data_IF_644264180609
#
_entry.id   IF_644264180609
#
_cell.length_a   1.000
_cell.length_b   1.000
_cell.length_c   1.000
_cell.angle_alpha   90.00
_cell.angle_beta   90.00
_cell.angle_gamma   90.00
#
_symmetry.space_group_name_H-M   'P 1'
#
loop_
_entity.id
_entity.type
_entity.pdbx_description
1 polymer ?
#
# COMPACT_ATOMS: atom_id res chain seq x y z
N UNK A 1 25.65 47.29 -45.18
CA UNK A 1 24.56 47.16 -44.17
C UNK A 1 23.93 45.41 -44.18
N UNK A 2 24.61 44.67 -43.50
CA UNK A 2 23.91 43.26 -43.57
C UNK A 2 23.86 42.93 -42.36
N UNK A 3 22.34 42.81 -41.54
CA UNK A 3 22.15 42.33 -40.33
C UNK A 3 22.44 40.81 -40.25
N UNK A 4 22.61 40.49 -39.19
CA UNK A 4 23.03 39.10 -38.21
C UNK A 4 21.93 38.19 -38.20
N UNK A 5 22.22 36.73 -38.76
CA UNK A 5 21.59 36.03 -38.21
C UNK A 5 20.64 35.69 -37.18
N UNK A 6 21.60 36.07 -36.08
CA UNK A 6 21.19 35.71 -34.90
C UNK A 6 20.35 36.66 -34.54
N UNK A 7 19.92 37.92 -34.47
CA UNK A 7 18.81 38.34 -34.68
C UNK A 7 17.41 38.64 -35.09
N UNK A 8 17.56 37.85 -36.12
CA UNK A 8 16.41 37.21 -36.87
C UNK A 8 15.93 36.38 -35.89
N UNK A 9 16.71 35.13 -35.72
CA UNK A 9 16.61 33.88 -35.02
C UNK A 9 15.41 34.36 -32.82
N UNK A 10 16.35 35.03 -33.32
CA UNK A 10 15.80 35.67 -31.19
C UNK A 10 14.24 36.33 -31.55
N UNK A 11 14.53 37.30 -32.46
CA UNK A 11 12.94 38.46 -32.91
C UNK A 11 11.72 37.27 -33.19
N UNK A 12 12.17 36.05 -34.10
CA UNK A 12 11.01 34.78 -34.37
C UNK A 12 10.84 34.25 -33.24
N UNK A 13 11.42 33.36 -31.89
CA UNK A 13 11.23 32.81 -31.13
C UNK A 13 10.41 33.63 -29.87
N UNK A 14 10.83 35.03 -29.94
CA UNK A 14 10.31 36.29 -29.27
C UNK A 14 8.75 35.98 -29.76
N UNK A 15 8.56 36.62 -31.80
CA UNK A 15 7.14 36.42 -32.13
C UNK A 15 6.18 35.06 -31.68
N UNK A 16 7.16 33.77 -32.20
CA UNK A 16 6.60 32.66 -31.64
C UNK A 16 6.34 32.32 -30.14
N UNK A 17 6.65 32.90 -29.18
CA UNK A 17 6.02 32.74 -28.08
C UNK A 17 4.79 33.93 -27.41
N UNK A 18 4.98 35.03 -28.06
CA UNK A 18 4.35 35.98 -27.85
C UNK A 18 2.67 35.75 -28.93
N UNK A 19 3.00 34.34 -29.87
CA UNK A 19 1.69 34.24 -30.41
C UNK A 19 1.79 32.76 -29.77
N UNK A 20 1.97 31.97 -28.85
CA UNK A 20 1.40 31.17 -28.12
C UNK A 20 0.29 31.18 -27.51
N UNK A 21 0.56 32.56 -26.88
CA UNK A 21 -0.47 33.19 -25.61
C UNK A 21 -2.06 33.19 -26.43
N UNK A 22 -1.89 34.05 -28.01
CA UNK A 22 -3.21 34.50 -28.54
C UNK A 22 -3.64 32.64 -28.91
N UNK A 23 -5.17 32.85 -29.06
CA UNK A 23 -5.64 31.71 -29.08
C UNK A 23 -6.04 31.54 -30.57
N UNK A 24 -5.47 30.60 -31.08
CA UNK A 24 -5.25 30.22 -32.70
C UNK A 24 -6.89 29.43 -32.84
N UNK A 25 -7.65 30.32 -33.97
CA UNK A 25 -9.02 29.78 -34.29
C UNK A 25 -8.24 28.44 -35.30
N UNK A 26 -8.68 27.44 -35.05
CA UNK A 26 -8.86 26.27 -35.55
C UNK A 26 -10.37 25.59 -36.75
N UNK A 27 -10.54 25.48 -38.15
CA UNK A 27 -11.63 25.08 -38.24
C UNK A 27 -12.01 23.76 -37.20
N UNK A 28 -13.22 23.30 -37.20
CA UNK A 28 -13.85 22.33 -36.97
C UNK A 28 -13.52 20.98 -37.54
N UNK A 29 -12.70 20.80 -38.56
CA UNK A 29 -12.58 19.46 -38.76
C UNK A 29 -11.12 19.21 -38.79
N UNK A 30 -10.29 20.62 -38.85
CA UNK A 30 -8.71 20.30 -37.93
C UNK A 30 -8.54 20.34 -36.45
N UNK A 31 -9.84 20.55 -35.90
CA UNK A 31 -9.42 20.36 -34.07
C UNK A 31 -10.02 18.60 -34.35
N UNK A 32 -11.11 18.01 -35.07
CA UNK A 32 -11.84 16.42 -35.01
C UNK A 32 -10.31 15.83 -35.58
N UNK A 33 -9.34 15.95 -36.58
CA UNK A 33 -8.71 15.58 -37.02
C UNK A 33 -7.09 15.09 -36.09
N UNK A 34 -7.51 16.47 -35.17
CA UNK A 34 -5.78 16.42 -34.09
C UNK A 34 -5.88 15.55 -33.18
N UNK A 35 -7.95 15.62 -32.78
CA UNK A 35 -8.25 15.15 -31.34
C UNK A 35 -8.02 13.50 -31.60
N UNK A 36 -8.59 13.06 -33.27
CA UNK A 36 -7.93 11.57 -33.34
C UNK A 36 -6.72 11.23 -33.11
N UNK A 37 -5.75 11.90 -33.86
CA UNK A 37 -4.79 11.65 -33.91
C UNK A 37 -4.03 11.99 -32.73
N UNK A 38 -4.12 12.88 -31.09
CA UNK A 38 -3.69 12.69 -30.16
C UNK A 38 -4.51 11.20 -29.57
N UNK A 39 -6.17 10.92 -29.88
CA UNK A 39 -6.08 9.36 -29.42
C UNK A 39 -5.46 8.43 -29.91
N UNK A 40 -5.27 8.24 -31.32
CA UNK A 40 -4.17 7.11 -31.52
C UNK A 40 -2.85 7.16 -30.96
N UNK A 41 -2.39 8.38 -30.87
CA UNK A 41 -1.08 8.39 -29.98
C UNK A 41 -1.13 7.43 -28.51
N UNK A 42 -2.17 8.02 -27.53
CA UNK A 42 -2.31 7.88 -26.38
C UNK A 42 -2.14 5.95 -26.56
N UNK A 43 -3.20 5.73 -27.20
CA UNK A 43 -3.37 4.10 -27.73
C UNK A 43 -1.50 3.25 -27.94
N UNK A 44 -1.31 3.93 -28.70
CA UNK A 44 0.18 3.83 -29.34
C UNK A 44 0.77 3.77 -27.86
N UNK A 45 1.00 4.65 -27.26
CA UNK A 45 1.91 4.77 -26.12
C UNK A 45 1.33 3.92 -24.95
N UNK A 46 0.16 3.61 -24.69
CA UNK A 46 -0.46 2.35 -23.79
C UNK A 46 0.21 1.34 -24.36
N UNK A 47 -0.05 0.98 -25.68
CA UNK A 47 0.35 -0.48 -26.23
C UNK A 47 2.28 -0.47 -25.95
N UNK A 48 2.73 0.12 -26.33
CA UNK A 48 4.08 0.19 -25.97
C UNK A 48 4.76 0.25 -24.54
N UNK A 49 3.89 0.46 -23.85
CA UNK A 49 3.99 0.73 -22.26
C UNK A 49 3.87 -0.62 -21.93
N UNK A 50 2.75 -1.50 -22.30
CA UNK A 50 2.45 -2.55 -21.82
C UNK A 50 2.65 -4.07 -22.44
N UNK A 51 3.81 -3.51 -24.20
CA UNK A 51 4.75 -3.90 -24.35
C UNK A 51 5.87 -4.02 -23.59
N UNK A 52 6.83 -3.14 -23.12
CA UNK A 52 7.85 -2.97 -22.19
C UNK A 52 7.31 -3.69 -21.28
N UNK A 53 6.29 -3.66 -20.24
CA UNK A 53 6.07 -4.37 -19.31
C UNK A 53 5.77 -6.18 -19.73
N UNK A 54 5.32 -6.44 -20.63
CA UNK A 54 5.63 -8.10 -20.85
C UNK A 54 7.01 -8.34 -21.26
N UNK A 55 7.68 -7.36 -22.02
CA UNK A 55 8.88 -7.81 -22.01
C UNK A 55 9.79 -8.13 -20.74
N UNK A 56 9.39 -7.20 -20.06
CA UNK A 56 10.21 -6.92 -18.76
C UNK A 56 10.03 -8.39 -17.85
N UNK A 57 8.73 -8.46 -17.85
CA UNK A 57 7.94 -10.20 -17.33
C UNK A 57 8.23 -11.19 -17.77
N UNK A 58 8.61 -11.29 -18.87
CA UNK A 58 9.32 -12.60 -19.63
C UNK A 58 10.28 -12.62 -19.55
N UNK A 59 11.77 -11.92 -19.36
CA UNK A 59 12.77 -11.50 -18.76
C UNK A 59 12.64 -12.23 -17.04
N UNK A 60 11.84 -11.44 -16.16
CA UNK A 60 12.08 -12.40 -14.57
C UNK A 60 11.41 -13.26 -14.69
N UNK A 61 10.80 -14.16 -16.21
CA UNK A 61 10.25 -15.78 -16.35
C UNK A 61 11.51 -16.33 -16.39
N UNK A 62 12.03 -16.35 -17.06
CA UNK A 62 13.35 -17.18 -17.80
C UNK A 62 14.30 -17.97 -16.97
N UNK A 63 14.16 -17.90 -16.04
CA UNK A 63 15.19 -18.48 -14.91
C UNK A 63 14.65 -19.46 -14.00
N UNK A 64 13.58 -20.15 -14.08
CA UNK A 64 13.38 -21.26 -13.27
C UNK A 64 12.65 -22.56 -14.55
N UNK A 65 13.61 -23.24 -15.25
CA UNK A 65 13.61 -24.07 -16.09
C UNK A 65 14.65 -25.05 -16.32
N UNK A 66 15.48 -25.22 -15.94
CA UNK A 66 16.47 -26.08 -15.94
C UNK A 66 16.56 -27.69 -14.88
N UNK A 67 15.67 -28.51 -15.13
CA UNK A 67 16.08 -30.46 -14.29
C UNK A 67 14.55 -30.83 -14.62
N UNK A 68 14.21 -31.19 -16.03
CA UNK A 68 13.17 -32.10 -17.25
C UNK A 68 14.00 -32.15 -18.11
N UNK A 69 14.52 -33.87 -17.88
CA UNK A 69 15.30 -34.30 -18.98
C UNK A 69 16.12 -35.39 -18.18
N UNK A 70 15.81 -36.64 -18.64
CA UNK A 70 16.76 -37.96 -18.77
C UNK A 70 16.81 -38.81 -17.51
N UNK A 71 15.87 -40.24 -16.96
CA UNK A 71 16.66 -40.89 -18.17
C UNK A 71 15.99 -42.20 -17.81
N UNK A 72 14.95 -43.03 -18.76
CA UNK A 72 14.57 -44.19 -18.95
C UNK A 72 15.62 -45.23 -18.91
N UNK A 73 15.87 -45.94 -17.83
CA UNK A 73 16.29 -47.79 -18.27
C UNK A 73 16.75 -48.48 -17.04
N UNK A 74 15.96 -49.75 -16.95
CA UNK A 74 16.32 -50.63 -16.28
C UNK A 74 16.87 -51.23 -16.77
N UNK A 75 18.25 -51.32 -15.93
CA UNK A 75 19.22 -53.09 -15.69
C UNK A 75 19.31 -53.84 -14.30
N UNK A 76 19.10 -54.77 -13.91
CA UNK A 76 19.59 -55.95 -12.92
C UNK A 76 21.01 -55.56 -13.36
N UNK A 77 21.68 -55.77 -12.05
CA UNK A 77 22.02 -57.49 -11.55
C UNK A 77 22.15 -57.77 -10.05
N UNK A 78 21.97 -59.00 -10.16
CA UNK A 78 21.79 -59.50 -8.74
C UNK A 78 23.36 -59.46 -8.37
N UNK A 79 23.69 -59.59 -7.15
CA UNK A 79 24.14 -60.67 -6.12
C UNK A 79 24.79 -60.10 -4.43
N UNK A 80 23.84 -60.39 -4.04
CA UNK A 80 24.84 -60.79 -2.19
C UNK A 80 24.99 -59.53 -1.14
N UNK A 81 24.37 -59.42 -0.41
CA UNK A 81 24.48 -59.65 0.94
C UNK A 81 23.11 -59.34 1.75
N UNK A 82 23.09 -60.75 2.44
CA UNK A 82 22.99 -61.04 3.57
C UNK A 82 23.26 -60.72 4.51
N UNK A 83 22.47 -59.43 5.05
CA UNK A 83 23.10 -59.54 7.17
C UNK A 83 22.55 -57.85 7.26
N UNK A 84 21.18 -57.88 7.94
CA UNK A 84 21.37 -56.45 8.45
C UNK A 84 19.68 -55.71 8.22
N UNK A 85 18.62 -56.39 7.92
CA UNK A 85 17.18 -56.24 7.37
C UNK A 85 16.59 -55.97 8.71
N UNK A 86 16.73 -55.60 9.88
CA UNK A 86 15.92 -55.82 10.96
C UNK A 86 15.38 -54.08 11.50
N UNK A 87 16.70 -53.78 11.74
CA UNK A 87 16.67 -52.07 12.76
C UNK A 87 17.09 -51.02 11.96
N UNK A 88 16.79 -50.90 10.49
CA UNK A 88 16.58 -49.86 9.21
C UNK A 88 15.16 -49.61 8.74
N UNK A 89 14.37 -50.71 9.39
CA UNK A 89 13.35 -50.25 8.31
C UNK A 89 12.46 -49.25 9.60
N UNK A 90 12.88 -49.71 10.38
CA UNK A 90 12.02 -48.61 11.46
C UNK A 90 12.60 -47.16 11.62
N UNK A 91 13.82 -46.80 11.26
CA UNK A 91 14.54 -45.49 11.23
C UNK A 91 13.76 -45.07 9.54
N UNK A 92 13.85 -45.64 8.66
CA UNK A 92 13.01 -44.96 7.50
C UNK A 92 11.31 -44.67 7.17
N UNK A 93 11.10 -45.57 8.17
CA UNK A 93 9.02 -44.68 8.49
C UNK A 93 9.47 -43.81 9.54
N UNK A 94 10.21 -43.64 10.43
CA UNK A 94 10.40 -42.25 10.79
C UNK A 94 10.76 -41.13 10.09
N UNK A 95 11.76 -41.59 9.62
CA UNK A 95 11.59 -40.08 8.26
C UNK A 95 10.89 -39.62 7.22
N UNK A 96 9.92 -40.74 6.68
CA UNK A 96 8.70 -40.62 6.01
C UNK A 96 8.15 -39.95 6.52
N UNK A 97 7.63 -40.32 7.91
CA UNK A 97 6.53 -39.52 9.03
C UNK A 97 7.14 -38.10 9.44
N UNK A 98 8.38 -38.03 9.62
CA UNK A 98 9.03 -36.77 9.83
C UNK A 98 8.87 -35.82 8.43
N UNK A 99 8.76 -35.76 7.21
CA UNK A 99 8.64 -35.28 5.44
C UNK A 99 7.70 -34.78 5.81
N UNK A 100 6.46 -35.64 6.01
CA UNK A 100 4.94 -35.80 5.60
C UNK A 100 4.66 -34.36 6.72
N UNK A 101 5.34 -34.80 7.74
CA UNK A 101 4.88 -33.66 9.13
C UNK A 101 5.26 -32.42 8.94
N UNK A 102 6.21 -32.44 8.38
CA UNK A 102 7.13 -31.45 7.58
C UNK A 102 5.98 -30.43 6.25
N UNK A 103 6.18 -31.79 5.55
CA UNK A 103 5.18 -30.84 4.32
C UNK A 103 3.27 -29.91 5.13
N UNK A 104 3.19 -31.20 5.73
CA UNK A 104 1.62 -30.05 6.17
C UNK A 104 1.92 -29.14 7.15
N UNK A 105 3.08 -28.77 7.70
CA UNK A 105 3.73 -27.96 8.25
C UNK A 105 3.72 -26.77 7.71
N UNK A 106 4.43 -26.97 6.41
CA UNK A 106 4.48 -25.77 4.98
C UNK A 106 3.55 -25.79 4.42
N UNK A 107 2.72 -26.32 4.23
CA UNK A 107 1.77 -26.12 3.86
C UNK A 107 0.22 -25.26 4.54
N UNK A 108 0.37 -26.13 6.05
CA UNK A 108 0.11 -24.56 7.04
C UNK A 108 0.34 -23.38 7.05
N UNK A 109 2.00 -23.38 7.22
CA UNK A 109 2.48 -21.89 6.75
C UNK A 109 1.98 -21.52 5.65
N UNK A 110 2.07 -21.62 4.72
CA UNK A 110 1.76 -21.35 3.14
C UNK A 110 0.31 -20.79 3.01
N UNK A 111 -0.70 -21.77 4.35
CA UNK A 111 -1.98 -20.42 4.22
C UNK A 111 -2.11 -19.54 4.84
N UNK A 112 -0.97 -19.45 5.95
CA UNK A 112 -1.18 -18.12 6.89
C UNK A 112 -0.38 -17.22 6.39
N UNK A 113 0.53 -17.48 5.38
CA UNK A 113 0.98 -16.46 4.53
C UNK A 113 0.16 -15.89 3.65
N UNK A 114 -0.54 -16.64 2.80
CA UNK A 114 -1.26 -16.24 1.97
C UNK A 114 -2.70 -15.63 2.37
N UNK A 115 -3.25 -16.11 3.68
CA UNK A 115 -3.78 -14.81 4.68
C UNK A 115 -3.50 -13.87 5.10
N UNK A 116 -2.34 -14.02 5.55
CA UNK A 116 -1.31 -12.71 5.75
C UNK A 116 -1.37 -11.64 4.53
N UNK A 117 -1.06 -12.26 3.46
CA UNK A 117 -0.77 -11.72 2.39
C UNK A 117 -2.29 -10.94 1.68
N UNK A 118 -3.31 -11.71 2.05
CA UNK A 118 -4.32 -11.04 1.58
C UNK A 118 -5.15 -10.26 2.78
N UNK A 119 -4.74 -10.32 3.96
CA UNK A 119 -5.39 -9.16 4.61
C UNK A 119 -3.95 -7.85 4.68
N UNK A 120 -2.93 -8.11 4.03
CA UNK A 120 -2.06 -6.77 4.06
C UNK A 120 -2.56 -6.31 2.85
N UNK A 121 -2.72 -6.86 1.27
CA UNK A 121 -3.58 -6.08 0.58
C UNK A 121 -4.86 -5.50 0.95
N UNK A 122 -5.59 -6.39 1.54
CA UNK A 122 -6.50 -5.03 2.31
C UNK A 122 -6.37 -3.86 3.09
N UNK A 123 -5.47 -3.63 3.92
CA UNK A 123 -4.68 -2.57 4.64
C UNK A 123 -4.33 -1.70 3.46
N UNK A 124 -3.48 -2.26 2.99
CA UNK A 124 -2.73 -1.33 1.75
C UNK A 124 -4.14 -0.66 1.03
N UNK A 125 -5.29 -1.05 0.80
CA UNK A 125 -5.63 -0.57 -0.04
C UNK A 125 -6.75 0.34 0.65
N UNK A 126 -6.64 0.39 2.34
CA UNK A 126 -6.86 1.44 2.96
C UNK A 126 -6.33 2.42 3.23
N UNK A 127 -5.03 2.25 3.22
CA UNK A 127 -4.15 3.20 3.28
C UNK A 127 -3.99 4.01 2.47
N UNK A 128 -3.93 3.67 0.94
CA UNK A 128 -4.22 4.17 0.07
C UNK A 128 -5.37 5.07 -0.24
N UNK A 129 -6.75 4.89 -0.06
CA UNK A 129 -7.75 5.63 0.34
C UNK A 129 -7.72 6.09 0.79
N UNK A 130 -7.02 5.98 2.36
CA UNK A 130 -6.31 7.45 3.52
C UNK A 130 -5.39 8.73 2.58
N UNK A 131 -4.70 8.26 2.29
CA UNK A 131 -3.32 8.82 1.55
C UNK A 131 -4.63 9.63 0.45
N UNK A 132 -5.37 9.35 -0.55
CA UNK A 132 -6.01 10.03 -1.62
C UNK A 132 -6.39 11.05 -0.77
N UNK A 133 -7.29 10.76 0.13
CA UNK A 133 -8.28 11.33 0.81
C UNK A 133 -7.53 13.22 1.48
N UNK A 134 -6.20 12.55 2.14
CA UNK A 134 -5.23 13.45 2.65
C UNK A 134 -4.92 14.58 1.36
N UNK A 135 -4.83 13.78 0.64
CA UNK A 135 -4.18 14.48 -0.97
C UNK A 135 -5.69 15.55 -1.57
N UNK A 136 -6.88 14.89 -1.39
CA UNK A 136 -8.12 15.36 -1.80
C UNK A 136 -8.03 17.28 -0.88
N UNK A 137 -8.09 16.69 0.26
CA UNK A 137 -7.80 17.87 1.35
C UNK A 137 -7.06 18.73 1.64
N UNK A 138 -5.84 18.76 0.74
CA UNK A 138 -5.10 19.61 0.73
C UNK A 138 -5.08 20.35 -0.45
N UNK A 139 -5.82 19.64 -1.94
CA UNK A 139 -6.05 19.76 -2.49
C UNK A 139 -7.06 21.14 -2.64
N UNK A 140 -8.02 20.67 -1.86
CA UNK A 140 -9.36 21.60 -1.76
C UNK A 140 -9.02 22.72 -1.01
N UNK A 141 -7.77 22.78 0.19
CA UNK A 141 -7.22 24.03 0.52
C UNK A 141 -6.61 24.70 -0.16
N UNK A 142 -5.81 23.92 -1.24
CA UNK A 142 -4.87 25.30 -1.74
C UNK A 142 -5.94 25.88 -3.13
N UNK A 143 -6.26 24.54 -3.76
CA UNK A 143 -7.29 24.69 -5.38
C UNK A 143 -8.61 25.44 -4.96
N UNK A 144 -9.34 25.40 -3.87
CA UNK A 144 -10.57 25.48 -3.40
C UNK A 144 -10.92 24.36 -4.20
N UNK A 145 -12.52 24.32 -2.81
CA UNK A 145 -13.55 23.22 -3.44
C UNK A 145 -14.31 23.89 -4.28
N UNK A 146 -15.12 22.74 -4.91
CA UNK A 146 -16.28 23.71 -6.03
C UNK A 146 -17.21 22.90 -5.14
N UNK A 147 -18.24 24.82 -4.53
CA UNK A 147 -19.13 24.70 -3.70
C UNK A 147 -20.36 23.86 -3.79
N UNK A 148 -20.82 22.60 -3.05
CA UNK A 148 -21.96 21.53 -3.71
C UNK A 148 -22.97 22.81 -3.88
N UNK A 149 -24.05 22.19 -5.07
CA UNK A 149 -25.08 22.68 -5.31
C UNK A 149 -26.20 22.57 -4.21
N UNK A 150 -27.09 23.25 -3.90
CA UNK A 150 -27.66 23.02 -2.40
C UNK A 150 -29.22 22.02 -3.46
N UNK A 151 -28.94 21.13 -3.02
CA UNK A 151 -30.74 20.07 -3.59
C UNK A 151 -31.79 20.40 -3.33
N UNK A 152 -32.65 20.57 -4.02
CA UNK A 152 -33.98 20.29 -3.68
C UNK A 152 -34.81 20.06 -2.82
N UNK A 153 -34.94 20.44 -1.89
CA UNK A 153 -35.34 19.34 -0.42
C UNK A 153 -36.67 19.44 -0.77
N UNK A 154 -37.50 18.88 -0.26
CA UNK A 154 -39.43 18.98 -0.66
C UNK A 154 -39.66 19.26 0.80
N UNK A 155 -40.64 20.43 0.62
CA UNK A 155 -41.22 20.78 1.63
C UNK A 155 -41.85 19.98 3.13
N UNK A 156 -42.47 18.44 2.68
CA UNK A 156 -42.20 17.46 3.65
C UNK A 156 -41.28 16.95 4.71
N UNK A 157 -40.03 17.06 3.79
CA UNK A 157 -38.40 16.94 4.30
C UNK A 157 -38.03 18.24 5.31
N UNK A 158 -38.42 19.28 4.89
CA UNK A 158 -37.60 20.71 5.18
C UNK A 158 -38.90 20.82 6.67
N UNK A 159 -39.58 20.09 6.93
CA UNK A 159 -40.81 20.22 8.27
C UNK A 159 -40.48 19.12 9.08
N UNK A 160 -39.46 18.19 8.82
CA UNK A 160 -39.41 16.72 9.52
C UNK A 160 -37.99 16.91 10.47
N UNK A 161 -39.00 17.69 11.57
CA UNK A 161 -37.78 17.90 12.90
C UNK A 161 -37.01 16.74 12.92
N UNK A 162 -35.93 16.60 12.95
CA UNK A 162 -35.33 15.69 13.12
C UNK A 162 -34.24 16.26 14.37
N UNK A 163 -34.65 15.61 15.66
CA UNK A 163 -33.60 15.97 17.01
C UNK A 163 -32.47 15.41 17.17
N UNK A 164 -31.84 14.54 15.86
CA UNK A 164 -30.87 13.69 15.56
C UNK A 164 -29.74 14.28 15.32
N UNK A 165 -28.85 14.29 15.76
CA UNK A 165 -27.70 14.71 14.77
C UNK A 165 -27.07 13.59 13.07
N UNK A 166 -26.92 14.13 12.55
CA UNK A 166 -26.71 13.35 11.45
C UNK A 166 -25.34 12.79 11.16
N UNK A 167 -25.12 11.57 10.82
CA UNK A 167 -23.53 11.26 10.94
C UNK A 167 -22.38 12.15 9.51
N UNK A 168 -23.11 12.98 9.06
CA UNK A 168 -22.43 13.17 8.00
C UNK A 168 -22.36 14.44 9.01
N UNK A 169 -22.64 15.03 9.82
CA UNK A 169 -22.34 16.36 10.48
C UNK A 169 -21.46 16.12 11.67
N UNK A 170 -20.93 14.77 11.91
CA UNK A 170 -19.79 13.75 12.70
C UNK A 170 -17.92 14.64 11.96
N UNK A 171 -17.53 15.72 12.61
CA UNK A 171 -16.36 16.15 12.18
C UNK A 171 -14.93 15.34 12.83
N UNK A 172 -15.29 14.42 13.97
CA UNK A 172 -14.70 13.33 14.71
C UNK A 172 -13.48 12.62 13.42
N UNK A 173 -13.79 12.29 12.81
CA UNK A 173 -13.21 11.10 12.09
C UNK A 173 -11.95 12.15 10.81
N UNK A 174 -10.47 12.27 11.62
CA UNK A 174 -9.74 13.42 10.92
C UNK A 174 -9.27 12.04 10.04
N UNK A 175 -9.08 11.98 8.42
CA UNK A 175 -7.83 11.26 7.82
C UNK A 175 -6.49 10.88 8.45
N UNK A 176 -5.85 11.52 9.42
CA UNK A 176 -4.63 11.57 9.42
C UNK A 176 -4.75 10.50 10.69
N UNK A 177 -3.85 9.49 10.68
CA UNK A 177 -4.01 7.96 12.00
C UNK A 177 -3.25 8.97 12.89
N UNK A 178 -2.66 9.57 12.97
CA UNK A 178 -1.97 10.56 14.21
C UNK A 178 -3.19 10.97 15.25
N UNK A 179 -4.09 11.21 14.46
CA UNK A 179 -5.39 12.28 15.20
C UNK A 179 -6.38 11.53 15.07
N UNK A 180 -6.42 10.32 14.81
CA UNK A 180 -7.58 8.73 14.88
C UNK A 180 -7.20 8.28 16.24
N UNK A 181 -6.03 8.73 16.89
CA UNK A 181 -5.68 7.69 17.84
C UNK A 181 -4.89 9.21 18.43
N UNK A 182 -5.59 10.41 18.96
CA UNK A 182 -4.90 10.93 19.95
C UNK A 182 -4.30 10.15 21.14
N UNK A 183 -3.08 10.86 21.58
CA UNK A 183 -2.42 10.32 22.99
C UNK A 183 -3.14 10.98 23.90
N UNK A 184 -4.30 10.36 24.74
CA UNK A 184 -5.22 10.43 25.60
C UNK A 184 -3.69 11.06 26.99
N UNK A 185 -3.72 12.04 27.48
CA UNK A 185 -2.87 12.52 28.16
C UNK A 185 -3.76 12.00 29.66
N UNK A 186 -2.20 11.32 30.45
CA UNK A 186 -2.35 10.46 32.12
C UNK A 186 -3.38 11.89 33.16
N UNK A 187 -4.28 11.79 32.88
CA UNK A 187 -5.18 12.51 33.81
C UNK A 187 -4.44 12.42 35.30
N UNK A 188 -4.05 13.48 35.86
CA UNK A 188 -3.14 14.23 36.83
C UNK A 188 -2.40 12.84 37.36
N UNK A 189 -1.44 12.57 36.12
CA UNK A 189 -0.20 11.59 36.47
C UNK A 189 -0.25 10.30 36.72
N UNK A 190 -1.46 9.84 36.55
CA UNK A 190 -2.46 8.86 36.09
C UNK A 190 -2.88 8.22 37.56
N UNK A 191 -3.15 9.32 38.65
CA UNK A 191 -3.77 9.09 39.80
C UNK A 191 -5.56 9.20 39.48
N UNK A 192 -5.64 10.14 38.42
CA UNK A 192 -7.22 10.92 37.69
C UNK A 192 -7.59 9.71 36.73
N UNK A 193 -9.15 10.46 37.10
CA UNK A 193 -10.31 9.59 36.24
C UNK A 193 -11.18 10.63 35.46
N UNK A 194 -11.30 10.30 33.78
CA UNK A 194 -12.17 10.93 33.53
C UNK A 194 -13.32 11.13 33.76
N UNK A 195 -13.85 12.75 33.71
CA UNK A 195 -15.21 12.75 34.62
C UNK A 195 -16.04 12.55 33.76
N UNK A 196 -17.52 11.81 34.23
CA UNK A 196 -18.48 10.93 33.88
C UNK A 196 -18.23 9.57 33.22
N UNK A 197 -17.02 9.20 33.27
CA UNK A 197 -16.51 7.73 33.16
C UNK A 197 -16.53 7.09 34.39
N UNK A 198 -17.26 5.86 34.86
CA UNK A 198 -17.19 4.86 35.44
C UNK A 198 -15.46 4.76 35.81
N UNK A 199 -15.22 4.81 37.31
CA UNK A 199 -13.91 4.67 37.75
C UNK A 199 -13.28 2.98 37.89
N UNK A 200 -14.40 2.14 37.60
CA UNK A 200 -13.98 0.95 38.03
C UNK A 200 -13.35 0.51 36.00
N UNK A 201 -14.55 1.02 35.20
CA UNK A 201 -14.25 0.54 34.12
C UNK A 201 -12.59 1.28 33.10
N UNK A 202 -12.74 2.80 33.64
CA UNK A 202 -11.64 3.33 33.36
C UNK A 202 -10.06 2.94 34.36
N UNK A 203 -10.58 2.39 35.27
CA UNK A 203 -9.11 2.15 35.77
C UNK A 203 -8.64 0.10 35.14
N UNK A 204 -9.86 -0.49 34.68
CA UNK A 204 -9.46 -1.96 33.98
C UNK A 204 -8.92 -1.44 32.54
N UNK A 205 -9.24 -0.10 31.87
CA UNK A 205 -8.89 0.14 30.50
C UNK A 205 -7.39 0.16 30.59
N UNK A 206 -6.95 1.04 31.99
CA UNK A 206 -6.02 1.60 31.99
C UNK A 206 -4.81 0.34 31.71
N UNK A 207 -5.59 -0.34 32.86
CA UNK A 207 -4.63 -2.19 33.15
C UNK A 207 -4.52 -2.34 31.79
N UNK A 208 -5.16 -2.85 30.84
CA UNK A 208 -5.22 -3.36 29.37
C UNK A 208 -4.46 -2.64 28.99
N UNK A 209 -4.43 -1.70 28.58
CA UNK A 209 -3.40 -0.58 27.57
C UNK A 209 -2.08 -0.73 28.54
N UNK A 210 -1.66 -0.75 29.57
CA UNK A 210 -0.31 -1.20 30.47
C UNK A 210 -0.05 -2.39 29.96
N UNK A 211 -0.63 -3.28 30.59
CA UNK A 211 -0.33 -4.94 30.13
C UNK A 211 -0.12 -4.60 28.43
N UNK A 212 -0.45 -4.19 27.38
CA UNK A 212 -0.69 -4.30 26.24
C UNK A 212 0.78 -3.96 25.70
N UNK A 213 1.32 -2.76 26.52
CA UNK A 213 2.41 -1.90 26.36
C UNK A 213 3.20 -2.71 27.05
N UNK A 214 3.14 -3.21 27.86
CA UNK A 214 4.67 -4.12 28.43
C UNK A 214 4.91 -5.52 27.08
N UNK A 215 3.81 -5.89 26.39
CA UNK A 215 3.71 -7.43 25.62
C UNK A 215 4.36 -7.07 24.28
N UNK A 216 4.49 -5.82 23.97
CA UNK A 216 4.96 -4.80 22.40
C UNK A 216 6.04 -4.92 22.90
N UNK A 217 6.76 -5.64 22.14
CA UNK A 217 8.24 -5.81 21.85
C UNK A 217 8.63 -4.59 21.46
N UNK A 218 9.97 -4.32 22.95
CA UNK A 218 10.40 -2.89 23.29
C UNK A 218 12.06 -3.29 22.65
N UNK A 219 11.57 -2.60 21.00
CA UNK A 219 12.70 -2.57 19.81
C UNK A 219 13.83 -2.21 20.94
N UNK A 220 14.64 -3.03 20.26
CA UNK A 220 16.36 -3.71 21.18
C UNK A 220 16.61 -1.93 20.89
N UNK A 221 16.60 -1.23 22.13
CA UNK A 221 17.34 0.01 22.50
C UNK A 221 18.69 0.15 22.32
N UNK A 222 19.59 -0.19 21.24
CA UNK A 222 21.24 -0.08 21.21
C UNK A 222 21.67 1.12 22.27
N UNK A 223 22.41 0.72 23.53
CA UNK A 223 22.68 1.13 24.24
C UNK A 223 24.21 1.55 23.79
N UNK A 224 24.33 2.72 23.77
CA UNK A 224 26.04 3.27 23.51
C UNK A 224 26.74 2.66 24.42
N UNK A 225 28.03 1.94 24.40
CA UNK A 225 28.96 1.41 24.94
C UNK A 225 29.95 2.59 25.29
N UNK A 226 30.02 2.78 27.06
CA UNK A 226 30.88 3.77 27.61
C UNK A 226 29.82 5.07 28.50
N UNK A 227 29.73 4.97 29.06
CA UNK A 227 29.07 6.12 30.26
C UNK A 227 29.97 5.73 31.38
N UNK A 228 31.79 6.20 31.69
CA UNK A 228 32.21 6.03 33.23
C UNK A 228 31.44 7.01 33.72
N UNK A 229 30.94 6.37 34.74
CA UNK A 229 30.26 6.99 36.08
C UNK A 229 31.82 7.82 36.95
N UNK A 230 32.46 9.10 36.38
CA UNK A 230 33.47 9.02 37.51
C UNK A 230 32.58 9.95 38.23
N UNK A 231 32.86 9.04 39.92
CA UNK A 231 32.43 9.93 41.12
C UNK A 231 33.61 10.81 41.66
N UNK A 232 33.26 11.72 41.88
CA UNK A 232 34.18 12.86 42.98
C UNK A 232 32.94 12.80 43.90
#
# INVERSE_FOLDING_TARGET
MKRSVEEDISTTIVSAATNMKKPVFLTKAQREQLALQRRQEEIAEQKRRAEQQLLQARSSSGNHSSHAASTNKPSDPSLDSRHHRSSRDRDRDRDRDRDRDSERRNRDREREEEAKVRERARSEKLADREREKELESIKEQYLGSKKPKKRVIKPSEKFRFSFDWENTEDTSRDMNSLYQNPHEAQLLFGRGFRAGMDQRRSARKRVLKRDRRRLQPRGRRNKPPNCMILLI
#
